data_IF_269128929134
#
_entry.id   IF_269128929134
#
_cell.length_a   1.000
_cell.length_b   1.000
_cell.length_c   1.000
_cell.angle_alpha   90.00
_cell.angle_beta   90.00
_cell.angle_gamma   90.00
#
_symmetry.space_group_name_H-M   'P 1'
#
loop_
_entity.id
_entity.type
_entity.pdbx_description
1 polymer ?
#
# COMPACT_ATOMS: atom_id res chain seq x y z
N UNK A 1 -22.93 -21.84 40.04
CA UNK A 1 -22.76 -22.05 40.88
C UNK A 1 -22.77 -22.40 41.99
N UNK A 2 -21.41 -22.06 43.41
CA UNK A 2 -20.48 -22.81 43.65
C UNK A 2 -21.96 -23.86 44.79
N UNK A 3 -21.30 -25.09 45.56
CA UNK A 3 -20.74 -24.97 46.69
C UNK A 3 -19.55 -25.75 46.26
N UNK A 4 -18.53 -25.86 46.91
CA UNK A 4 -17.67 -25.29 48.33
C UNK A 4 -17.73 -25.60 49.90
N UNK A 5 -17.20 -25.75 50.45
CA UNK A 5 -16.93 -25.87 51.82
C UNK A 5 -17.47 -27.80 52.67
N UNK A 6 -16.12 -28.24 53.21
CA UNK A 6 -15.49 -27.94 54.06
C UNK A 6 -15.58 -28.52 55.06
N UNK A 7 -14.72 -29.50 56.27
CA UNK A 7 -14.32 -29.77 57.20
C UNK A 7 -12.64 -30.70 57.18
N UNK A 8 -11.86 -30.61 58.29
CA UNK A 8 -11.48 -30.90 59.60
C UNK A 8 -11.72 -31.65 60.26
N UNK A 9 -10.97 -32.22 61.46
CA UNK A 9 -9.79 -31.25 62.35
C UNK A 9 -8.09 -31.92 61.53
N UNK A 10 -7.39 -32.23 62.27
CA UNK A 10 -7.51 -32.54 63.90
C UNK A 10 -5.99 -33.06 63.66
N UNK A 11 -5.46 -33.29 65.38
CA UNK A 11 -3.77 -32.95 65.68
C UNK A 11 -3.16 -34.16 65.85
N UNK A 12 -1.55 -34.00 65.87
CA UNK A 12 -0.48 -34.57 66.24
C UNK A 12 0.99 -34.07 66.29
N UNK A 13 1.19 -33.18 67.37
CA UNK A 13 2.47 -32.22 67.16
C UNK A 13 3.41 -33.43 67.98
N UNK A 14 4.58 -32.84 66.77
CA UNK A 14 6.27 -33.33 67.66
C UNK A 14 6.95 -32.53 67.10
N UNK A 15 7.86 -31.75 68.09
CA UNK A 15 9.19 -30.91 67.52
C UNK A 15 10.47 -31.65 67.78
N UNK A 16 10.97 -31.37 66.85
CA UNK A 16 12.84 -32.05 66.53
C UNK A 16 13.18 -30.86 66.02
N UNK A 17 14.17 -30.30 67.12
CA UNK A 17 15.38 -29.29 66.96
C UNK A 17 15.76 -29.44 65.27
N UNK A 18 16.02 -27.82 65.32
CA UNK A 18 16.64 -26.98 64.11
C UNK A 18 18.50 -27.14 63.92
N UNK A 19 18.77 -28.47 63.61
CA UNK A 19 20.23 -28.67 63.27
C UNK A 19 20.85 -27.47 61.99
N UNK A 20 21.57 -26.81 62.60
CA UNK A 20 21.55 -25.48 61.41
C UNK A 20 23.22 -26.55 60.65
N UNK A 21 22.81 -27.24 59.54
CA UNK A 21 23.84 -27.73 59.09
C UNK A 21 24.53 -26.86 57.90
N UNK A 22 25.70 -25.33 58.47
CA UNK A 22 26.00 -24.83 57.58
C UNK A 22 27.08 -25.54 57.04
N UNK A 23 26.82 -26.00 55.57
CA UNK A 23 27.54 -26.54 54.61
C UNK A 23 28.53 -25.11 54.40
N UNK A 24 29.31 -25.38 53.95
CA UNK A 24 30.20 -24.23 53.53
C UNK A 24 30.48 -23.99 51.79
N UNK A 25 29.51 -22.55 51.94
CA UNK A 25 29.82 -22.92 50.59
C UNK A 25 31.05 -22.57 49.35
N UNK A 26 31.46 -23.25 49.14
CA UNK A 26 32.86 -22.59 48.29
C UNK A 26 32.27 -21.78 47.11
N UNK A 27 33.46 -20.94 47.15
CA UNK A 27 33.78 -19.76 46.18
C UNK A 27 33.32 -20.53 44.48
N UNK A 28 32.41 -20.19 43.86
CA UNK A 28 32.42 -20.24 42.71
C UNK A 28 33.53 -19.86 41.92
N UNK A 29 34.45 -21.32 40.85
CA UNK A 29 35.05 -20.65 40.20
C UNK A 29 34.95 -19.96 39.35
N UNK A 30 35.49 -18.81 38.69
CA UNK A 30 35.15 -18.19 37.68
C UNK A 30 34.67 -19.33 36.36
N UNK A 31 33.62 -18.92 35.40
CA UNK A 31 33.35 -19.75 34.53
C UNK A 31 34.45 -20.03 33.56
N UNK A 32 34.78 -21.21 33.04
CA UNK A 32 36.03 -21.44 32.04
C UNK A 32 35.80 -20.37 30.93
N UNK A 33 36.92 -20.38 30.36
CA UNK A 33 37.28 -19.63 28.57
C UNK A 33 36.00 -20.60 27.93
N UNK A 34 35.76 -21.76 28.14
CA UNK A 34 34.95 -22.60 27.20
C UNK A 34 33.57 -22.65 27.62
N UNK A 35 33.12 -22.35 28.97
CA UNK A 35 31.92 -21.89 29.12
C UNK A 35 31.21 -21.04 29.22
N UNK A 36 32.17 -19.62 29.19
CA UNK A 36 31.65 -18.71 29.09
C UNK A 36 31.45 -17.86 27.27
N UNK A 37 31.88 -18.88 26.32
CA UNK A 37 32.48 -18.63 25.21
C UNK A 37 30.68 -19.45 24.93
N UNK A 38 30.96 -20.85 25.42
CA UNK A 38 29.41 -21.75 25.08
C UNK A 38 27.97 -20.54 25.47
N UNK A 39 28.11 -20.35 26.57
CA UNK A 39 26.82 -19.00 26.89
C UNK A 39 26.65 -17.70 26.12
N UNK A 40 28.34 -17.70 25.39
CA UNK A 40 27.80 -16.27 24.32
C UNK A 40 27.07 -17.10 23.71
N UNK A 41 27.40 -17.91 22.73
CA UNK A 41 27.16 -18.46 21.76
C UNK A 41 25.24 -18.71 21.59
N UNK A 42 25.17 -19.42 22.94
CA UNK A 42 23.99 -20.06 22.93
C UNK A 42 22.86 -18.86 22.91
N UNK A 43 23.31 -17.79 23.76
CA UNK A 43 22.68 -16.27 23.73
C UNK A 43 22.47 -16.19 22.83
N UNK A 44 23.67 -15.92 21.57
CA UNK A 44 23.91 -15.50 19.88
C UNK A 44 22.87 -16.19 19.08
N UNK A 45 22.49 -17.46 19.33
CA UNK A 45 21.67 -18.38 18.66
C UNK A 45 20.20 -17.95 19.25
N UNK A 46 19.84 -18.03 20.36
CA UNK A 46 18.61 -17.59 21.22
C UNK A 46 18.67 -15.65 20.57
N UNK A 47 18.92 -14.89 20.09
CA UNK A 47 18.95 -14.00 19.41
C UNK A 47 18.22 -14.03 17.98
N UNK A 48 19.01 -14.81 17.45
CA UNK A 48 18.60 -15.09 16.34
C UNK A 48 17.46 -16.00 15.86
N UNK A 49 17.71 -16.74 16.38
CA UNK A 49 15.91 -17.71 16.25
C UNK A 49 14.86 -16.64 16.49
N UNK A 50 14.76 -16.16 17.70
CA UNK A 50 13.64 -15.03 18.04
C UNK A 50 13.75 -13.82 16.19
N UNK A 51 14.95 -13.52 16.26
CA UNK A 51 14.72 -12.62 14.88
C UNK A 51 14.33 -13.29 13.18
N UNK A 52 15.14 -14.44 13.53
CA UNK A 52 14.24 -15.36 11.91
C UNK A 52 12.84 -15.33 12.03
N UNK A 53 12.54 -15.99 13.52
CA UNK A 53 11.05 -16.28 14.12
C UNK A 53 10.36 -14.95 13.65
N UNK A 54 10.28 -13.72 14.12
CA UNK A 54 9.72 -12.34 13.74
C UNK A 54 10.04 -12.37 12.28
N UNK A 55 11.36 -12.55 11.73
CA UNK A 55 11.07 -12.28 10.23
C UNK A 55 10.02 -12.80 9.60
N UNK A 56 9.97 -13.96 10.08
CA UNK A 56 8.72 -15.63 9.38
C UNK A 56 7.43 -14.86 9.22
N UNK A 57 7.10 -13.99 10.61
CA UNK A 57 5.61 -13.35 10.99
C UNK A 57 5.40 -12.09 9.85
N UNK A 58 6.57 -11.74 9.96
CA UNK A 58 6.58 -10.09 9.05
C UNK A 58 6.77 -10.75 7.65
N UNK A 59 7.53 -11.68 7.29
CA UNK A 59 6.86 -12.18 5.94
C UNK A 59 5.78 -13.15 5.27
N UNK A 60 4.79 -13.55 6.32
CA UNK A 60 3.52 -14.36 6.12
C UNK A 60 2.27 -12.78 6.34
N UNK A 61 2.79 -11.95 7.15
CA UNK A 61 2.15 -10.35 7.31
C UNK A 61 2.16 -10.18 6.01
N UNK A 62 2.92 -9.44 5.00
CA UNK A 62 3.44 -8.91 4.04
C UNK A 62 3.06 -9.32 2.79
N UNK A 63 3.07 -10.56 2.85
CA UNK A 63 2.20 -11.49 1.60
C UNK A 63 0.51 -11.54 1.68
N UNK A 64 0.05 -11.53 2.71
CA UNK A 64 -1.20 -11.40 2.78
C UNK A 64 -1.64 -10.45 2.94
N UNK A 65 -0.53 -9.34 2.90
CA UNK A 65 -0.99 -7.41 2.41
C UNK A 65 -1.05 -7.58 0.96
N UNK A 66 -0.07 -8.15 0.21
CA UNK A 66 0.50 -8.01 -1.11
C UNK A 66 -1.23 -8.93 -1.96
N UNK A 67 -1.83 -10.07 -1.18
CA UNK A 67 -2.53 -10.63 -2.02
C UNK A 67 -4.19 -9.92 -1.46
N UNK A 68 -4.27 -9.22 -0.67
CA UNK A 68 -5.56 -8.47 -0.42
C UNK A 68 -5.40 -7.16 -1.31
N UNK A 69 -4.42 -6.78 -1.51
CA UNK A 69 -3.70 -5.37 -2.26
C UNK A 69 -4.97 -5.78 -3.97
N UNK A 70 -4.11 -6.80 -4.69
CA UNK A 70 -4.29 -7.28 -5.52
C UNK A 70 -5.63 -7.74 -5.53
N UNK A 71 -6.14 -8.03 -4.66
CA UNK A 71 -7.84 -8.22 -4.64
C UNK A 71 -8.69 -6.74 -4.55
N UNK A 72 -7.77 -5.71 -4.05
CA UNK A 72 -8.67 -4.57 -4.30
C UNK A 72 -8.26 -3.82 -5.80
N UNK A 73 -7.37 -4.16 -6.24
CA UNK A 73 -7.01 -4.06 -8.00
C UNK A 73 -7.80 -4.64 -8.33
N UNK A 74 -8.24 -5.56 -8.52
CA UNK A 74 -9.16 -6.52 -9.44
C UNK A 74 -10.66 -6.26 -9.20
N UNK A 75 -10.98 -5.61 -7.57
CA UNK A 75 -12.01 -4.82 -7.27
C UNK A 75 -12.17 -3.69 -8.17
N UNK A 76 -11.15 -3.14 -7.74
CA UNK A 76 -11.30 -1.18 -8.32
C UNK A 76 -11.61 -1.40 -10.40
N UNK A 77 -11.18 -2.46 -10.75
CA UNK A 77 -11.05 -2.67 -12.49
C UNK A 77 -12.94 -2.90 -13.28
N UNK A 78 -13.55 -2.86 -11.83
CA UNK A 78 -14.80 -3.64 -12.32
C UNK A 78 -15.88 -2.35 -11.99
N UNK A 79 -15.44 -0.81 -11.50
CA UNK A 79 -15.58 0.30 -11.84
C UNK A 79 -15.61 0.81 -13.20
N UNK A 80 -14.66 0.56 -13.90
CA UNK A 80 -14.88 0.65 -15.43
C UNK A 80 -15.40 -0.74 -16.63
N UNK A 81 -15.99 -1.51 -15.52
CA UNK A 81 -17.18 -2.33 -16.01
C UNK A 81 -18.56 -1.89 -15.93
N UNK A 82 -18.76 -1.55 -14.94
CA UNK A 82 -20.24 -0.88 -13.84
C UNK A 82 -21.15 -0.27 -14.89
N UNK A 83 -22.11 -0.60 -15.06
CA UNK A 83 -23.28 0.64 -15.55
C UNK A 83 -23.47 1.73 -14.60
N UNK A 84 -24.01 2.81 -14.92
CA UNK A 84 -24.33 4.19 -13.67
C UNK A 84 -25.27 3.39 -12.90
N UNK A 85 -24.93 3.91 -11.46
CA UNK A 85 -26.02 3.75 -10.18
C UNK A 85 -25.83 2.33 -9.31
N UNK A 86 -26.03 1.96 -9.22
CA UNK A 86 -26.02 0.47 -7.87
C UNK A 86 -24.24 0.08 -8.10
N UNK A 87 -24.31 -0.90 -9.50
CA UNK A 87 -22.72 -1.62 -9.57
C UNK A 87 -21.77 -0.51 -9.00
N UNK A 88 -21.46 1.04 -9.39
CA UNK A 88 -20.34 1.14 -8.53
C UNK A 88 -20.35 1.52 -7.42
N UNK A 89 -21.47 1.81 -6.58
CA UNK A 89 -21.69 2.29 -5.25
C UNK A 89 -21.44 0.55 -4.48
N UNK A 90 -21.95 -0.63 -5.35
CA UNK A 90 -21.12 -2.17 -4.24
C UNK A 90 -19.87 -2.06 -4.66
N UNK A 91 -19.03 -1.13 -5.48
CA UNK A 91 -17.94 -1.78 -5.96
C UNK A 91 -17.01 -0.92 -4.97
N UNK A 92 -17.44 0.29 -5.15
CA UNK A 92 -16.60 1.36 -3.63
C UNK A 92 -17.00 0.22 -2.42
N UNK A 93 -18.03 -0.55 -2.25
CA UNK A 93 -18.29 -0.93 -1.06
C UNK A 93 -17.72 -2.14 -0.54
N UNK A 94 -17.18 -2.56 -1.61
CA UNK A 94 -16.32 -3.80 -2.05
C UNK A 94 -14.91 -3.43 -1.70
N UNK A 95 -14.60 -2.11 -2.23
CA UNK A 95 -13.28 -1.60 -2.06
C UNK A 95 -12.73 -1.17 -0.81
N UNK A 96 -13.42 -0.51 -0.14
CA UNK A 96 -13.51 -0.40 1.78
C UNK A 96 -13.39 -1.45 1.85
N UNK A 97 -14.09 -2.47 2.12
CA UNK A 97 -13.91 -3.21 2.94
C UNK A 97 -12.27 -4.02 2.87
N UNK A 98 -12.09 -4.03 1.22
CA UNK A 98 -10.55 -4.26 1.28
C UNK A 98 -9.75 -3.53 2.40
N UNK A 99 -10.01 -2.53 1.85
CA UNK A 99 -9.20 -1.08 2.68
C UNK A 99 -8.97 -1.53 4.15
N UNK A 100 -10.35 -1.98 4.53
CA UNK A 100 -10.35 -1.97 6.22
C UNK A 100 -9.66 -2.72 6.75
N UNK A 101 -9.65 -4.13 5.70
CA UNK A 101 -8.80 -5.48 6.24
C UNK A 101 -7.40 -4.98 5.71
N UNK A 102 -7.12 -4.31 4.92
CA UNK A 102 -5.49 -3.47 4.49
C UNK A 102 -5.14 -3.08 6.46
N UNK A 103 -5.69 -2.34 6.51
CA UNK A 103 -5.61 -1.39 7.91
C UNK A 103 -5.22 -2.48 9.13
N UNK A 104 -6.16 -3.77 9.09
CA UNK A 104 -5.76 -4.75 9.88
C UNK A 104 -5.02 -5.54 10.06
N UNK A 105 -4.20 -5.76 8.36
CA UNK A 105 -2.95 -6.48 8.16
C UNK A 105 -1.73 -5.16 8.78
N UNK A 106 -1.61 -4.03 8.33
CA UNK A 106 -0.50 -3.22 8.98
C UNK A 106 -1.03 -2.96 10.41
N UNK A 107 -1.62 -2.84 10.86
CA UNK A 107 -2.07 -3.02 12.30
C UNK A 107 -1.23 -3.92 13.36
N UNK A 108 -1.66 -5.57 12.53
CA UNK A 108 -0.56 -6.70 13.23
C UNK A 108 0.93 -6.28 12.70
N UNK A 109 1.05 -5.90 11.41
CA UNK A 109 2.63 -5.72 11.39
C UNK A 109 3.43 -4.44 11.63
N UNK A 110 2.37 -3.89 12.16
CA UNK A 110 3.29 -2.82 12.94
C UNK A 110 3.80 -3.18 14.44
N UNK A 111 2.48 -4.57 15.12
CA UNK A 111 2.94 -5.21 16.08
C UNK A 111 4.26 -5.97 16.40
N UNK A 112 4.77 -6.19 15.17
CA UNK A 112 5.87 -7.36 14.95
C UNK A 112 7.37 -6.46 14.61
N UNK A 113 6.80 -5.11 14.10
CA UNK A 113 7.71 -4.34 13.27
C UNK A 113 7.92 -2.79 14.04
N UNK A 114 9.23 -2.93 15.43
CA UNK A 114 9.33 -1.86 16.50
C UNK A 114 10.28 -0.65 16.66
N UNK A 115 9.61 0.42 15.99
CA UNK A 115 10.78 1.81 16.16
C UNK A 115 11.55 1.07 14.95
N UNK A 116 12.89 1.50 15.36
CA UNK A 116 14.36 1.20 15.56
C UNK A 116 14.48 -0.38 14.34
N UNK A 117 13.61 -1.04 14.59
CA UNK A 117 13.65 -2.91 14.27
C UNK A 117 13.03 -2.39 12.04
N UNK A 118 12.01 -1.40 12.35
CA UNK A 118 11.61 -1.37 10.83
C UNK A 118 12.75 -1.05 9.96
N UNK A 119 14.08 -0.72 10.16
CA UNK A 119 14.99 -0.91 9.05
C UNK A 119 15.78 -2.09 8.80
N UNK A 120 15.15 -2.60 9.69
CA UNK A 120 16.14 -3.73 9.74
C UNK A 120 15.02 -4.80 8.96
N UNK A 121 13.83 -4.66 8.99
CA UNK A 121 13.22 -6.15 8.50
C UNK A 121 12.01 -5.00 7.37
N UNK A 122 12.68 -3.77 7.10
CA UNK A 122 12.37 -2.70 5.09
C UNK A 122 12.25 -3.69 4.18
N UNK A 123 12.98 -4.31 3.68
CA UNK A 123 12.85 -5.29 2.46
C UNK A 123 12.27 -6.36 2.33
N UNK A 124 11.61 -7.18 4.36
CA UNK A 124 10.64 -8.39 4.21
C UNK A 124 9.60 -7.42 4.26
N UNK A 125 9.01 -6.33 4.43
CA UNK A 125 7.87 -6.03 3.94
C UNK A 125 7.21 -4.79 3.25
N UNK A 126 8.52 -4.00 2.35
CA UNK A 126 8.23 -3.50 0.99
C UNK A 126 7.68 -3.81 0.29
N UNK A 127 7.66 -5.78 -0.43
CA UNK A 127 6.93 -5.88 -1.05
C UNK A 127 5.19 -6.03 -0.99
N UNK A 128 4.83 -5.50 0.56
CA UNK A 128 3.45 -5.54 1.15
C UNK A 128 3.04 -3.90 0.51
N UNK A 129 3.56 -3.23 0.84
CA UNK A 129 3.72 -1.55 0.48
C UNK A 129 3.25 -1.34 -0.36
N UNK A 130 4.28 -1.76 -1.52
CA UNK A 130 4.75 -1.45 -2.85
C UNK A 130 3.25 -1.72 -3.68
N UNK A 131 2.33 -3.29 -3.48
CA UNK A 131 1.56 -3.12 -3.72
C UNK A 131 0.24 -2.71 -3.32
N UNK A 132 -0.08 -2.45 -1.92
CA UNK A 132 -1.27 -1.42 -1.39
C UNK A 132 -0.89 -0.07 -1.95
N UNK A 133 0.45 0.42 -2.21
CA UNK A 133 0.58 1.85 -2.44
C UNK A 133 -0.05 1.88 -4.62
N UNK A 134 0.37 0.73 -4.80
CA UNK A 134 -0.05 0.73 -6.37
C UNK A 134 -1.81 0.29 -6.10
N UNK A 135 -2.87 -0.42 -5.09
CA UNK A 135 -4.14 -0.40 -4.99
C UNK A 135 -4.70 0.97 -4.81
N UNK A 136 -3.86 1.44 -3.05
CA UNK A 136 -4.20 2.65 -2.79
C UNK A 136 -4.02 3.78 -3.86
N UNK A 137 -3.10 4.35 -4.95
CA UNK A 137 -3.34 5.31 -5.61
C UNK A 137 -3.60 5.42 -6.77
N UNK A 138 -4.47 3.48 -7.39
CA UNK A 138 -5.16 3.43 -8.42
C UNK A 138 -6.70 3.82 -7.49
N UNK A 139 -7.48 3.55 -6.05
CA UNK A 139 -8.83 4.02 -5.88
C UNK A 139 -8.35 5.69 -5.83
N UNK A 140 -7.43 6.00 -5.31
CA UNK A 140 -7.66 7.90 -5.27
C UNK A 140 -7.56 8.57 -6.40
N UNK A 141 -7.08 7.52 -7.54
CA UNK A 141 -7.30 8.25 -9.02
C UNK A 141 -8.53 7.97 -9.44
N UNK A 142 -9.33 7.02 -8.90
CA UNK A 142 -10.57 6.55 -9.49
C UNK A 142 -11.51 7.31 -8.74
N UNK A 143 -11.37 8.45 -7.50
CA UNK A 143 -12.36 9.00 -7.09
C UNK A 143 -11.82 10.84 -7.16
N UNK A 144 -10.39 11.24 -7.60
CA UNK A 144 -10.09 12.28 -7.91
C UNK A 144 -9.31 12.64 -8.70
N UNK A 145 -9.37 11.84 -9.69
CA UNK A 145 -8.74 12.09 -11.03
C UNK A 145 -7.01 12.43 -11.27
N UNK A 146 -6.37 12.20 -9.86
CA UNK A 146 -5.09 13.23 -9.11
C UNK A 146 -4.29 11.99 -8.14
N UNK A 147 -3.41 11.75 -8.04
CA UNK A 147 -2.09 10.93 -7.32
C UNK A 147 -2.26 11.81 -5.73
N UNK A 148 -2.52 10.83 -4.71
CA UNK A 148 -2.19 11.04 -3.35
C UNK A 148 -0.26 11.43 -3.07
N UNK A 149 -0.54 12.14 -2.18
CA UNK A 149 1.12 13.03 -2.10
C UNK A 149 1.65 11.27 -0.91
N UNK A 150 2.78 11.06 -0.77
CA UNK A 150 3.33 10.80 0.56
C UNK A 150 2.88 11.02 1.31
N UNK A 151 2.55 11.84 1.93
CA UNK A 151 2.14 12.50 3.46
C UNK A 151 0.28 11.75 3.57
N UNK A 152 -0.40 11.73 2.32
CA UNK A 152 -1.45 11.14 2.64
C UNK A 152 -0.95 9.78 2.59
N UNK A 153 -0.66 9.04 1.36
CA UNK A 153 -0.63 7.73 1.71
C UNK A 153 0.08 7.43 3.01
N UNK A 154 1.32 7.83 3.75
CA UNK A 154 1.52 7.29 4.55
C UNK A 154 0.00 7.66 5.83
N UNK A 155 -0.58 8.43 5.94
CA UNK A 155 -1.97 8.71 6.51
C UNK A 155 -3.18 7.82 6.21
N UNK A 156 -3.07 7.28 5.21
CA UNK A 156 -4.27 5.83 4.73
C UNK A 156 -3.67 4.14 5.49
N UNK A 157 -2.38 4.26 5.85
CA UNK A 157 -2.46 3.02 6.68
C UNK A 157 -2.68 2.74 8.29
N UNK A 158 -2.88 3.88 8.51
CA UNK A 158 -3.36 4.42 10.13
C UNK A 158 -4.71 5.14 9.78
N UNK A 159 -5.46 4.45 11.03
CA UNK A 159 -7.26 5.46 11.11
C UNK A 159 -6.60 6.58 11.70
N UNK A 160 -7.10 7.74 11.14
CA UNK A 160 -6.90 9.33 11.32
C UNK A 160 -7.22 9.41 12.90
N UNK A 161 -6.35 9.75 14.08
CA UNK A 161 -6.78 9.97 14.85
C UNK A 161 -8.02 10.40 15.08
N UNK A 162 -9.12 9.80 16.09
CA UNK A 162 -10.61 10.41 16.15
C UNK A 162 -10.41 12.03 16.51
N UNK A 163 -10.79 12.60 15.66
CA UNK A 163 -11.11 14.09 15.52
C UNK A 163 -11.69 14.68 16.96
N UNK A 164 -10.96 15.59 17.25
CA UNK A 164 -11.10 16.24 18.87
C UNK A 164 -12.32 16.77 18.43
N UNK A 165 -13.30 16.53 19.18
CA UNK A 165 -15.21 16.35 19.34
C UNK A 165 -15.61 17.95 19.56
N UNK A 166 -15.48 18.33 18.66
CA UNK A 166 -15.75 19.70 18.02
C UNK A 166 -16.08 20.86 19.49
N UNK A 167 -15.40 21.03 19.99
CA UNK A 167 -14.76 22.51 21.43
C UNK A 167 -16.06 23.73 20.89
N UNK A 168 -17.38 23.72 21.25
CA UNK A 168 -17.86 24.56 20.70
C UNK A 168 -17.10 26.37 21.46
N UNK A 169 -16.61 27.07 19.85
CA UNK A 169 -16.27 28.43 20.27
C UNK A 169 -17.37 29.29 19.88
N UNK A 170 -18.17 29.67 20.60
CA UNK A 170 -19.37 31.11 20.16
C UNK A 170 -18.76 32.19 20.86
N UNK A 171 -19.30 33.24 20.43
CA UNK A 171 -19.24 34.47 20.77
C UNK A 171 -17.28 35.06 20.71
N UNK A 172 -17.02 36.47 20.91
CA UNK A 172 -16.66 37.20 19.60
C UNK A 172 -15.78 37.78 19.79
N UNK A 173 -15.47 38.21 18.45
CA UNK A 173 -13.89 39.43 18.31
C UNK A 173 -14.12 41.02 18.46
N UNK A 174 -13.15 41.03 19.83
CA UNK A 174 -12.83 42.86 19.86
C UNK A 174 -11.72 43.36 18.82
N UNK A 175 -12.20 44.82 18.82
CA UNK A 175 -11.21 45.93 17.87
C UNK A 175 -9.93 46.49 18.43
N UNK A 176 -9.24 46.66 17.33
CA UNK A 176 -7.65 47.20 18.00
C UNK A 176 -7.02 48.09 18.60
N UNK A 177 -5.91 48.27 19.16
CA UNK A 177 -5.40 49.28 19.09
C UNK A 177 -4.03 48.86 19.59
N UNK A 178 -3.19 50.64 19.30
CA UNK A 178 -1.82 50.34 19.15
C UNK A 178 -1.49 51.62 19.97
N UNK A 179 0.24 52.09 20.48
CA UNK A 179 0.93 51.06 20.87
C UNK A 179 1.91 51.35 21.75
N UNK A 180 2.42 50.59 22.90
CA UNK A 180 3.46 51.39 23.99
C UNK A 180 4.65 50.43 24.09
N UNK A 181 5.69 50.51 23.70
CA UNK A 181 7.17 50.04 24.27
C UNK A 181 7.61 48.70 23.72
N UNK A 182 8.38 48.02 23.78
CA UNK A 182 9.19 47.02 23.65
C UNK A 182 9.50 46.47 24.98
N UNK A 183 9.02 44.89 25.05
CA UNK A 183 9.11 43.95 26.24
C UNK A 183 10.32 43.38 25.98
N UNK A 184 11.55 42.62 26.77
CA UNK A 184 12.37 42.01 26.41
C UNK A 184 12.00 40.76 25.28
N UNK A 185 13.34 40.41 24.63
CA UNK A 185 13.23 39.41 23.67
C UNK A 185 13.03 38.10 24.70
N UNK A 186 12.36 37.14 23.75
CA UNK A 186 11.63 35.99 24.08
C UNK A 186 12.66 34.99 23.72
N UNK A 187 12.76 34.29 25.39
CA UNK A 187 13.54 32.75 24.93
C UNK A 187 13.13 32.16 24.24
N UNK A 188 14.06 31.57 23.38
CA UNK A 188 12.75 30.60 22.55
C UNK A 188 11.90 29.44 22.79
N UNK A 189 11.51 28.98 22.39
CA UNK A 189 10.14 28.21 22.39
C UNK A 189 10.59 27.12 22.93
N UNK A 190 10.49 26.07 23.54
CA UNK A 190 10.61 24.42 23.64
C UNK A 190 10.05 24.10 22.30
N UNK A 191 11.09 23.74 21.09
CA UNK A 191 10.77 23.08 19.90
C UNK A 191 9.25 21.90 20.29
N UNK A 192 8.75 21.89 19.08
CA UNK A 192 7.42 20.70 19.95
C UNK A 192 7.47 19.66 20.11
N UNK A 193 7.40 19.08 20.88
CA UNK A 193 7.77 17.61 21.01
C UNK A 193 7.73 17.13 19.81
N UNK A 194 8.15 16.25 18.96
CA UNK A 194 8.20 14.99 17.91
C UNK A 194 6.79 14.33 18.04
N UNK A 195 5.97 14.42 16.90
CA UNK A 195 5.07 13.95 16.18
C UNK A 195 5.17 12.35 17.14
N UNK A 196 4.73 11.35 17.43
CA UNK A 196 5.00 9.76 17.95
C UNK A 196 5.43 9.75 16.08
N UNK A 197 6.37 9.83 15.78
CA UNK A 197 6.95 8.90 14.96
C UNK A 197 5.93 7.75 14.02
N UNK A 198 5.71 7.97 12.52
CA UNK A 198 4.55 7.02 12.07
C UNK A 198 5.62 5.08 12.09
N UNK A 199 5.91 5.05 13.16
CA UNK A 199 6.13 3.57 13.49
C UNK A 199 6.27 2.38 12.82
N UNK A 200 5.41 2.28 11.58
CA UNK A 200 5.54 1.89 10.16
C UNK A 200 5.67 2.74 9.12
N UNK A 201 7.08 2.81 8.47
CA UNK A 201 6.90 4.37 7.30
C UNK A 201 6.85 3.36 6.14
N UNK A 202 6.68 4.45 5.25
CA UNK A 202 6.64 4.64 3.38
C UNK A 202 7.70 4.85 3.21
N UNK A 203 8.49 4.44 3.01
CA UNK A 203 9.77 4.65 2.32
C UNK A 203 8.99 5.50 0.58
N UNK A 204 10.16 6.61 0.48
CA UNK A 204 10.63 7.36 -0.72
C UNK A 204 9.82 6.07 -2.12
N UNK A 205 11.29 5.00 -2.05
CA UNK A 205 11.42 3.69 -3.31
C UNK A 205 9.92 3.06 -2.94
N UNK A 206 9.16 3.17 -2.06
CA UNK A 206 7.91 2.20 -1.69
C UNK A 206 7.09 2.80 -2.37
N UNK A 207 6.97 4.39 -1.84
CA UNK A 207 5.95 5.42 -2.64
C UNK A 207 5.85 5.25 -3.94
N UNK A 208 7.38 5.60 -4.65
CA UNK A 208 7.91 5.82 -6.43
C UNK A 208 7.64 4.12 -7.00
N UNK A 209 7.57 3.29 -6.30
CA UNK A 209 7.40 1.57 -6.62
C UNK A 209 5.77 1.56 -6.50
N UNK A 210 4.79 1.84 -6.09
CA UNK A 210 3.82 1.43 -6.08
C UNK A 210 3.14 2.65 -7.41
N UNK A 211 3.59 3.58 -7.34
CA UNK A 211 3.31 4.71 -8.43
C UNK A 211 3.62 4.47 -9.57
N UNK A 212 4.82 3.48 -10.16
CA UNK A 212 5.42 2.95 -11.17
C UNK A 212 4.82 2.17 -11.42
N UNK A 213 3.85 0.86 -10.71
CA UNK A 213 3.20 -0.24 -11.46
C UNK A 213 1.61 0.01 -11.83
N UNK A 214 1.08 1.23 -10.63
CA UNK A 214 -0.07 2.16 -11.15
C UNK A 214 -0.24 2.39 -12.42
N UNK A 215 0.83 2.71 -13.04
CA UNK A 215 0.75 3.11 -14.28
C UNK A 215 0.30 2.09 -15.73
N UNK A 216 0.75 1.08 -14.99
CA UNK A 216 0.37 -0.83 -15.40
C UNK A 216 -1.35 -0.72 -15.36
N UNK A 217 -1.65 0.03 -14.54
CA UNK A 217 -3.20 -0.39 -14.09
C UNK A 217 -4.02 0.87 -15.06
N UNK A 218 -3.85 1.54 -14.54
CA UNK A 218 -3.91 3.06 -15.72
C UNK A 218 -4.13 2.76 -17.18
N UNK A 219 -3.19 2.33 -17.68
CA UNK A 219 -2.86 1.11 -19.06
C UNK A 219 -4.14 0.39 -19.17
N UNK A 220 -4.18 -0.72 -18.39
CA UNK A 220 -5.48 -1.84 -18.10
C UNK A 220 -6.67 -0.75 -18.31
N UNK A 221 -7.21 -0.31 -17.66
CA UNK A 221 -8.16 1.08 -17.64
C UNK A 221 -8.60 1.57 -19.14
N UNK A 222 -7.19 2.02 -19.13
CA UNK A 222 -7.76 2.87 -20.94
C UNK A 222 -7.92 1.93 -21.44
N UNK A 223 -7.29 0.91 -22.09
CA UNK A 223 -7.96 -0.34 -23.14
C UNK A 223 -9.61 -0.49 -22.63
N UNK A 224 -9.28 -0.84 -21.30
CA UNK A 224 -10.78 -1.93 -20.99
C UNK A 224 -12.32 -0.51 -20.97
N UNK A 225 -11.73 0.85 -21.55
CA UNK A 225 -12.61 1.58 -21.57
C UNK A 225 -12.73 2.16 -22.81
N UNK A 226 -11.97 2.37 -23.90
CA UNK A 226 -11.99 2.93 -25.37
C UNK A 226 -13.29 1.80 -26.14
N UNK A 227 -13.22 0.84 -25.81
CA UNK A 227 -14.78 0.05 -26.10
C UNK A 227 -16.13 0.54 -25.66
N UNK A 228 -16.36 0.76 -24.87
CA UNK A 228 -17.19 1.38 -24.10
C UNK A 228 -17.84 2.88 -24.49
N UNK A 229 -16.61 3.73 -24.06
CA UNK A 229 -16.50 5.28 -24.41
C UNK A 229 -16.65 5.71 -25.79
N UNK A 230 -16.48 4.65 -27.20
CA UNK A 230 -16.93 5.02 -27.97
C UNK A 230 -18.23 4.25 -28.53
N UNK A 231 -18.58 3.52 -27.59
CA UNK A 231 -20.46 2.93 -27.53
C UNK A 231 -21.02 3.85 -27.66
N UNK A 232 -20.46 4.51 -26.12
CA UNK A 232 -21.44 6.29 -25.57
C UNK A 232 -21.19 7.15 -26.49
N UNK A 233 -20.44 7.52 -27.48
CA UNK A 233 -20.07 8.54 -28.15
C UNK A 233 -20.96 8.34 -29.49
N UNK A 234 -21.57 7.32 -29.78
CA UNK A 234 -22.46 6.57 -30.98
C UNK A 234 -23.70 6.42 -30.30
N UNK A 235 -24.35 7.12 -29.21
CA UNK A 235 -25.68 7.30 -28.94
C UNK A 235 -26.10 9.24 -29.43
N UNK A 236 -27.04 8.90 -30.42
CA UNK A 236 -27.19 9.76 -30.76
C UNK A 236 -27.80 11.10 -29.99
N UNK A 237 -27.42 12.32 -29.61
CA UNK A 237 -27.95 13.33 -28.55
C UNK A 237 -29.35 13.78 -29.32
N UNK A 238 -30.68 12.71 -28.79
CA UNK A 238 -31.67 13.02 -28.80
C UNK A 238 -33.15 12.71 -28.56
N UNK A 239 -32.42 11.43 -27.66
CA UNK A 239 -33.73 11.40 -27.11
C UNK A 239 -33.12 11.20 -25.36
N UNK A 240 -33.67 11.76 -24.25
CA UNK A 240 -33.41 11.43 -22.76
C UNK A 240 -32.21 12.44 -22.87
N UNK A 241 -32.29 14.16 -22.69
CA UNK A 241 -31.35 14.73 -22.24
C UNK A 241 -31.64 14.41 -20.36
N UNK A 242 -30.84 14.05 -20.17
CA UNK A 242 -30.17 13.58 -18.56
C UNK A 242 -29.48 14.51 -18.09
N UNK A 243 -29.92 16.24 -18.14
CA UNK A 243 -29.22 17.04 -17.59
C UNK A 243 -28.88 16.54 -16.14
N UNK A 244 -27.10 16.41 -15.99
CA UNK A 244 -26.86 15.90 -14.93
C UNK A 244 -26.02 14.54 -14.68
N UNK A 245 -25.05 14.72 -14.57
CA UNK A 245 -23.21 14.23 -14.67
C UNK A 245 -21.99 14.34 -15.05
N UNK A 246 -21.42 15.16 -14.93
CA UNK A 246 -20.26 14.84 -15.35
C UNK A 246 -19.34 13.47 -15.38
N UNK A 247 -19.36 13.49 -13.90
CA UNK A 247 -18.58 12.63 -13.06
C UNK A 247 -18.89 10.64 -13.56
N UNK A 248 -19.23 10.42 -14.66
CA UNK A 248 -19.07 9.78 -15.50
C UNK A 248 -17.77 9.30 -16.38
N UNK A 249 -17.31 10.48 -17.00
CA UNK A 249 -16.32 10.15 -17.84
C UNK A 249 -14.94 10.48 -17.85
N UNK A 250 -14.72 10.93 -16.59
CA UNK A 250 -13.26 11.60 -16.32
C UNK A 250 -12.61 10.81 -16.10
N UNK A 251 -13.08 9.40 -15.04
CA UNK A 251 -11.77 8.28 -14.63
C UNK A 251 -11.51 7.51 -15.49
N UNK A 252 -12.08 7.52 -16.67
CA UNK A 252 -11.99 6.29 -17.79
C UNK A 252 -11.11 6.66 -19.08
N UNK A 253 -11.30 8.32 -19.52
CA UNK A 253 -10.74 8.98 -20.36
C UNK A 253 -9.43 8.53 -20.55
N UNK A 254 -9.19 7.97 -21.56
CA UNK A 254 -7.74 7.53 -22.69
C UNK A 254 -6.78 8.73 -22.48
N UNK A 255 -8.00 10.09 -23.13
CA UNK A 255 -6.69 11.18 -22.99
C UNK A 255 -6.15 11.67 -21.76
N UNK A 256 -6.97 11.41 -20.59
CA UNK A 256 -6.47 12.24 -19.14
C UNK A 256 -5.21 11.08 -18.84
N UNK A 257 -5.82 9.93 -18.89
CA UNK A 257 -4.75 8.69 -18.37
C UNK A 257 -3.40 8.58 -19.02
N UNK A 258 -3.59 9.19 -20.06
CA UNK A 258 -2.43 9.29 -21.33
C UNK A 258 -1.65 10.20 -21.20
N UNK A 259 -2.25 11.94 -20.76
CA UNK A 259 -1.57 13.11 -20.28
C UNK A 259 -0.92 12.42 -18.73
N UNK A 260 -1.64 12.26 -17.81
CA UNK A 260 -0.79 11.69 -16.45
C UNK A 260 0.36 10.89 -16.25
N UNK A 261 0.36 9.23 -17.25
CA UNK A 261 0.81 8.48 -17.40
C UNK A 261 2.37 9.27 -18.14
N UNK A 262 2.45 10.31 -18.74
CA UNK A 262 3.30 11.00 -19.42
C UNK A 262 3.98 11.87 -18.77
N UNK A 263 2.55 12.50 -17.44
CA UNK A 263 3.48 13.44 -16.30
C UNK A 263 4.08 12.60 -15.45
N UNK A 264 3.54 11.51 -15.02
CA UNK A 264 4.40 10.46 -14.12
C UNK A 264 5.71 10.25 -14.44
N UNK A 265 5.87 9.74 -16.12
CA UNK A 265 7.15 9.45 -16.84
C UNK A 265 7.92 10.56 -16.49
N UNK A 266 7.83 11.74 -16.97
CA UNK A 266 8.65 13.25 -16.92
C UNK A 266 9.47 13.48 -15.46
N UNK A 267 8.20 13.55 -14.37
CA UNK A 267 9.19 13.54 -13.34
C UNK A 267 9.52 12.26 -12.53
N UNK A 268 9.59 11.09 -13.18
CA UNK A 268 10.18 9.97 -12.43
C UNK A 268 11.80 9.88 -13.34
N UNK A 269 11.77 10.30 -14.52
CA UNK A 269 12.70 9.83 -15.68
C UNK A 269 14.10 10.71 -15.19
N UNK A 270 13.93 12.10 -14.09
CA UNK A 270 15.29 12.34 -13.66
C UNK A 270 15.66 11.72 -12.36
N UNK A 271 14.81 11.13 -11.47
CA UNK A 271 14.68 10.54 -10.32
C UNK A 271 15.84 8.91 -10.83
N UNK A 272 15.81 8.30 -11.79
CA UNK A 272 16.56 7.24 -12.59
C UNK A 272 17.88 7.46 -11.98
N UNK A 273 18.42 8.20 -11.81
CA UNK A 273 19.85 8.37 -11.60
C UNK A 273 20.17 8.10 -10.14
N UNK A 274 19.08 8.29 -9.02
CA UNK A 274 19.25 7.86 -7.52
C UNK A 274 18.82 6.31 -7.43
N UNK A 275 17.46 6.05 -7.93
CA UNK A 275 16.82 5.21 -7.76
C UNK A 275 17.12 4.00 -8.74
N UNK A 276 18.08 3.49 -8.54
CA UNK A 276 18.72 2.04 -8.94
C UNK A 276 17.71 1.05 -9.81
N UNK A 277 16.61 0.65 -9.13
CA UNK A 277 15.85 0.09 -9.72
C UNK A 277 14.71 0.74 -10.50
N UNK A 278 14.32 1.93 -10.87
CA UNK A 278 13.90 2.97 -11.59
C UNK A 278 13.86 2.80 -13.29
N UNK A 279 15.05 2.69 -13.69
CA UNK A 279 14.97 2.72 -15.01
C UNK A 279 14.35 1.42 -15.86
N UNK A 280 14.53 0.08 -15.16
CA UNK A 280 13.25 -1.04 -15.13
C UNK A 280 11.92 -0.54 -15.51
N UNK A 281 11.28 0.28 -14.22
CA UNK A 281 9.80 0.61 -14.55
C UNK A 281 9.60 1.30 -15.50
N UNK A 282 10.53 2.64 -15.80
CA UNK A 282 10.17 3.09 -16.80
C UNK A 282 10.25 2.75 -18.11
N UNK A 283 11.18 1.92 -18.03
CA UNK A 283 11.20 1.05 -19.47
C UNK A 283 9.98 -0.13 -20.08
N UNK A 284 8.92 -0.44 -18.59
CA UNK A 284 7.74 -1.11 -18.52
C UNK A 284 6.31 0.16 -18.73
N UNK A 285 6.61 1.09 -18.22
CA UNK A 285 5.85 2.55 -18.22
C UNK A 285 6.31 3.23 -20.03
N UNK A 286 7.07 3.31 -20.36
CA UNK A 286 6.99 3.72 -21.77
C UNK A 286 6.39 2.38 -22.94
N UNK A 287 6.35 1.38 -22.17
CA UNK A 287 5.45 0.18 -23.13
C UNK A 287 3.76 0.81 -22.63
N UNK A 288 3.63 1.18 -21.31
CA UNK A 288 2.17 1.19 -20.88
C UNK A 288 1.53 2.45 -21.69
N UNK A 289 2.65 3.18 -21.93
CA UNK A 289 1.90 4.86 -22.35
C UNK A 289 2.34 4.30 -23.94
N UNK A 290 2.92 3.66 -24.70
CA UNK A 290 2.90 3.20 -25.83
C UNK A 290 1.70 2.68 -26.21
N UNK A 291 1.14 1.86 -25.41
CA UNK A 291 -0.44 1.05 -25.58
C UNK A 291 -1.57 2.15 -25.65
N UNK A 292 -1.70 3.05 -24.23
CA UNK A 292 -2.42 4.08 -24.53
C UNK A 292 -2.52 5.02 -25.61
N UNK A 293 -1.57 5.63 -26.00
CA UNK A 293 -1.07 6.35 -27.21
C UNK A 293 -1.75 5.92 -28.28
N UNK A 294 -1.57 4.76 -28.91
CA UNK A 294 -1.75 3.77 -30.09
C UNK A 294 -3.26 3.82 -29.92
N UNK A 295 -3.72 3.32 -28.85
CA UNK A 295 -5.34 2.96 -28.54
C UNK A 295 -5.82 4.57 -28.62
N UNK A 296 -5.47 5.61 -28.18
CA UNK A 296 -5.93 6.87 -28.05
C UNK A 296 -6.27 7.53 -29.78
N UNK A 297 -4.46 7.57 -30.45
CA UNK A 297 -4.41 7.64 -31.83
C UNK A 297 -5.63 6.77 -32.75
N UNK A 298 -5.51 5.38 -32.58
CA UNK A 298 -6.67 4.41 -33.60
C UNK A 298 -8.34 4.69 -32.91
N UNK A 299 -8.34 5.32 -32.17
CA UNK A 299 -9.70 5.78 -31.83
C UNK A 299 -9.76 7.43 -32.24
N UNK A 300 -9.14 7.89 -32.17
CA UNK A 300 -9.19 9.42 -32.74
C UNK A 300 -9.50 9.29 -34.48
N UNK A 301 -8.67 8.39 -35.27
CA UNK A 301 -8.51 8.11 -36.60
C UNK A 301 -9.52 7.62 -36.75
N UNK A 302 -10.13 6.50 -36.27
CA UNK A 302 -11.51 5.63 -37.29
C UNK A 302 -12.51 6.62 -36.75
N UNK A 303 -12.76 7.50 -35.23
CA UNK A 303 -13.98 8.07 -34.90
C UNK A 303 -13.82 9.40 -36.28
N UNK A 304 -12.71 9.74 -36.96
CA UNK A 304 -12.46 10.87 -37.84
C UNK A 304 -13.46 9.65 -39.15
N UNK A 305 -13.08 8.57 -39.84
CA UNK A 305 -12.87 8.29 -40.86
C UNK A 305 -14.28 7.85 -40.68
N UNK A 306 -14.93 6.94 -39.72
CA UNK A 306 -16.29 6.17 -39.57
C UNK A 306 -17.36 6.83 -39.25
N UNK A 307 -17.33 8.08 -39.82
CA UNK A 307 -18.13 9.36 -38.58
C UNK A 307 -19.39 8.95 -38.44
N UNK A 308 -19.82 8.67 -39.88
CA UNK A 308 -21.15 8.12 -40.67
C UNK A 308 -21.73 7.27 -40.49
N UNK A 309 -21.13 6.26 -39.90
CA UNK A 309 -21.11 4.69 -40.12
C UNK A 309 -20.77 4.11 -38.29
N UNK A 310 -21.86 4.45 -37.17
CA UNK A 310 -21.26 3.82 -35.91
C UNK A 310 -21.47 2.25 -35.57
N UNK A 311 -22.12 1.36 -36.34
CA UNK A 311 -22.07 0.28 -36.43
C UNK A 311 -20.34 -0.43 -36.50
N UNK A 312 -19.61 0.58 -37.50
CA UNK A 312 -18.35 -0.30 -37.63
C UNK A 312 -17.64 0.21 -36.86
N UNK A 313 -17.86 1.32 -36.49
CA UNK A 313 -16.87 1.95 -34.97
C UNK A 313 -16.90 0.90 -33.81
N UNK A 314 -18.08 0.28 -33.49
CA UNK A 314 -18.41 -0.05 -32.06
C UNK A 314 -17.71 -1.90 -32.24
N UNK A 315 -17.87 -2.29 -33.54
CA UNK A 315 -17.37 -3.76 -33.87
C UNK A 315 -15.98 -3.10 -33.77
N UNK A 316 -14.89 -2.49 -34.55
CA UNK A 316 -13.46 -1.88 -34.21
C UNK A 316 -13.05 -2.26 -32.75
N UNK A 317 -14.14 -1.19 -32.36
CA UNK A 317 -13.13 -0.75 -30.37
C UNK A 317 -13.32 -2.02 -29.87
N UNK A 318 -14.62 -3.13 -30.18
CA UNK A 318 -14.17 -4.20 -29.84
C UNK A 318 -12.73 -5.49 -29.83
N UNK A 319 -12.94 -5.14 -31.21
CA UNK A 319 -11.76 -6.30 -31.69
C UNK A 319 -10.44 -5.34 -31.57
N UNK A 320 -10.33 -4.04 -30.64
CA UNK A 320 -8.90 -3.23 -30.20
C UNK A 320 -9.32 -3.97 -28.68
N UNK A 321 -9.46 -3.63 -28.12
CA UNK A 321 -9.98 -4.17 -26.41
C UNK A 321 -9.59 -5.61 -25.94
N UNK A 322 -10.23 -6.58 -27.52
CA UNK A 322 -9.73 -8.15 -27.14
C UNK A 322 -8.54 -8.18 -27.60
N UNK A 323 -7.89 -7.19 -28.87
CA UNK A 323 -6.24 -7.32 -29.11
C UNK A 323 -5.24 -7.11 -28.16
N UNK A 324 -6.05 -6.02 -26.96
CA UNK A 324 -5.07 -5.35 -26.09
C UNK A 324 -4.61 -6.54 -24.86
N UNK A 325 -5.80 -7.13 -24.65
CA UNK A 325 -5.96 -8.57 -23.74
C UNK A 325 -5.55 -9.30 -23.38
N UNK A 326 -4.50 -9.70 -25.19
CA UNK A 326 -3.93 -11.04 -25.30
C UNK A 326 -2.75 -11.38 -25.20
N UNK A 327 -1.77 -9.93 -24.89
CA UNK A 327 -0.44 -10.17 -25.15
C UNK A 327 0.30 -10.43 -23.35
N UNK A 328 -0.55 -10.83 -22.20
CA UNK A 328 0.39 -11.11 -21.16
C UNK A 328 0.87 -12.40 -20.49
N UNK A 329 0.47 -13.17 -21.75
CA UNK A 329 0.39 -14.75 -21.28
C UNK A 329 1.44 -15.70 -21.94
N UNK A 330 2.67 -15.12 -22.13
CA UNK A 330 3.56 -16.30 -22.83
C UNK A 330 5.74 -15.52 -22.51
N UNK A 331 5.54 -15.66 -21.25
CA UNK A 331 6.98 -15.24 -20.93
C UNK A 331 8.03 -15.84 -19.55
N UNK A 332 7.54 -17.11 -18.93
CA UNK A 332 8.06 -17.52 -18.16
C UNK A 332 8.18 -19.15 -17.97
N UNK A 333 9.45 -20.04 -17.99
CA UNK A 333 9.39 -21.16 -18.02
C UNK A 333 9.86 -22.27 -18.81
N UNK A 334 11.53 -21.93 -19.22
CA UNK A 334 12.19 -22.82 -20.18
C UNK A 334 13.70 -22.55 -20.25
N UNK A 335 14.12 -22.46 -18.39
CA UNK A 335 15.51 -22.71 -19.08
C UNK A 335 16.14 -24.42 -19.20
N UNK A 336 16.68 -24.89 -19.93
CA UNK A 336 17.20 -26.23 -20.45
C UNK A 336 18.50 -25.75 -20.55
N UNK A 337 19.53 -26.58 -20.02
CA UNK A 337 20.85 -26.60 -19.87
C UNK A 337 21.53 -26.82 -21.15
N UNK A 338 23.03 -25.69 -21.34
CA UNK A 338 23.87 -26.17 -22.52
C UNK A 338 24.78 -27.57 -21.35
N UNK A 339 24.48 -28.45 -22.63
CA UNK A 339 25.80 -29.73 -22.61
C UNK A 339 26.72 -29.08 -23.22
N UNK A 340 28.32 -28.99 -22.74
CA UNK A 340 29.54 -28.81 -23.50
C UNK A 340 29.84 -29.63 -24.30
N UNK A 341 30.06 -29.64 -25.51
CA UNK A 341 31.01 -30.38 -26.28
C UNK A 341 32.01 -30.61 -26.15
N UNK A 342 32.60 -32.15 -25.68
CA UNK A 342 33.92 -32.35 -24.99
C UNK A 342 34.38 -32.98 -26.35
N UNK A 343 35.42 -32.43 -27.19
CA UNK A 343 36.38 -32.68 -28.71
C UNK A 343 36.95 -34.29 -28.24
N UNK A 344 37.29 -35.24 -29.69
CA UNK A 344 38.52 -36.17 -29.36
C UNK A 344 39.48 -35.46 -29.17
#
# INVERSE_FOLDING_TARGET
>A
MQPNVAAAVDEAASTSSAGSDSTPTQPEQPPTRAAALLSAFTAFRTELDTHHAQRERIVKLSRDVTALSKQLIFVLHRVGAAAPGDARDRVVREAEAKMEGLRALFARLQGEVSGADFWRYERSVSPGIQEYLEGLTFYYYLEHHTLPTLEQAQASLFPPAPAPAAAAADAPSPSAAEPSAPPPEPAPAPAPAPAPEPYFHVTVDDYLGGVADLTGELMRLAIASVGKNLTESLVVPGQGQSEGKEGGKGFADIEHIGRLVREIQAEMTPLAAYARWLPKKLAVLDQSLAKIENASYNLRIRGAEYRDSPAMLQALARREADSGGAGGGAGAGAGQGREEVVGA
#
